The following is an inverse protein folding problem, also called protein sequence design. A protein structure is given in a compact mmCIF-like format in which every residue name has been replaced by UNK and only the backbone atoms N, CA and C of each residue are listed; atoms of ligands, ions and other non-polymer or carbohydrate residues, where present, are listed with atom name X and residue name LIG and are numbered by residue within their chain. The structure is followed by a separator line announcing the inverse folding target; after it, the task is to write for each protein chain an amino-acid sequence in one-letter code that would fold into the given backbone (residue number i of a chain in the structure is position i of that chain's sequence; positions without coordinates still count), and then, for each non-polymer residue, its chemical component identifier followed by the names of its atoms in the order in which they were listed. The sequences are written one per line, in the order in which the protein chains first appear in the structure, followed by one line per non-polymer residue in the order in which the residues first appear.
data_IF_172340439778
#
_entry.id   IF_172340439778
#
_cell.length_a   1.000
_cell.length_b   1.000
_cell.length_c   1.000
_cell.angle_alpha   90.00
_cell.angle_beta   90.00
_cell.angle_gamma   90.00
#
_symmetry.space_group_name_H-M   'P 1'
#
loop_
_entity.id
_entity.type
_entity.pdbx_description
1 polymer ?
#
# COMPACT_ATOMS: atom_id res chain seq x y z
N UNK A 1 51.71 -18.43 2.20
CA UNK A 1 50.53 -18.38 2.09
C UNK A 1 49.24 -18.09 2.38
N UNK A 2 48.98 -16.90 2.70
CA UNK A 2 47.52 -16.34 3.46
C UNK A 2 47.46 -15.33 2.22
N UNK A 3 46.87 -15.24 1.37
CA UNK A 3 46.78 -14.05 1.00
C UNK A 3 45.47 -13.86 -0.37
N UNK A 4 44.95 -15.14 -0.52
CA UNK A 4 44.09 -15.03 -1.82
C UNK A 4 42.83 -14.96 -1.49
N UNK A 5 42.41 -15.45 0.01
CA UNK A 5 40.82 -15.85 0.01
C UNK A 5 40.08 -14.34 0.73
N UNK A 6 40.47 -13.84 1.24
CA UNK A 6 39.93 -12.37 0.71
C UNK A 6 39.76 -11.49 -0.11
N UNK A 7 40.42 -11.59 -0.94
CA UNK A 7 40.20 -10.70 -2.54
C UNK A 7 38.68 -11.28 -2.95
N UNK A 8 38.26 -12.34 -2.64
CA UNK A 8 37.12 -13.20 -3.53
C UNK A 8 35.58 -12.86 -2.63
N UNK A 9 35.55 -12.41 -1.58
CA UNK A 9 34.52 -12.38 -0.64
C UNK A 9 34.34 -10.49 -1.04
N UNK A 10 35.05 -9.76 -0.55
CA UNK A 10 34.76 -8.37 -0.98
C UNK A 10 34.66 -7.91 -2.18
N UNK A 11 34.78 -8.60 -3.52
CA UNK A 11 33.87 -8.29 -5.01
C UNK A 11 32.48 -8.41 -4.80
N UNK A 12 31.97 -9.88 -4.11
CA UNK A 12 30.85 -9.87 -4.28
C UNK A 12 30.05 -9.57 -3.30
N UNK A 13 30.27 -8.89 -2.35
CA UNK A 13 29.52 -7.46 -1.36
C UNK A 13 28.90 -6.42 -2.11
N UNK A 14 30.26 -6.12 -2.72
CA UNK A 14 30.34 -5.07 -3.74
C UNK A 14 29.60 -4.87 -5.07
N UNK A 15 29.25 -6.05 -5.69
CA UNK A 15 28.41 -6.09 -6.42
C UNK A 15 26.64 -6.46 -5.92
N UNK A 16 26.57 -7.10 -4.98
CA UNK A 16 25.43 -6.94 -4.44
C UNK A 16 25.00 -5.70 -4.43
N UNK A 17 25.98 -4.56 -3.30
CA UNK A 17 25.60 -3.42 -2.67
C UNK A 17 25.04 -2.50 -4.65
N UNK A 18 25.97 -2.81 -5.17
CA UNK A 18 25.55 -2.11 -6.12
C UNK A 18 24.56 -2.50 -7.30
N UNK A 19 23.56 -3.81 -7.58
CA UNK A 19 22.69 -4.00 -8.04
C UNK A 19 21.71 -3.36 -7.42
N UNK A 20 21.71 -3.59 -6.02
CA UNK A 20 20.93 -2.86 -5.03
C UNK A 20 20.41 -1.46 -5.30
N UNK A 21 21.77 -0.93 -5.33
CA UNK A 21 21.10 0.69 -5.76
C UNK A 21 20.94 0.64 -7.31
N UNK A 22 20.95 0.08 -8.14
CA UNK A 22 20.54 -0.04 -9.64
C UNK A 22 19.02 -0.05 -9.45
N UNK A 23 18.53 -1.13 -8.83
CA UNK A 23 17.15 -1.53 -8.67
C UNK A 23 16.56 -0.51 -8.16
N UNK A 24 16.98 0.02 -7.12
CA UNK A 24 16.52 1.41 -5.77
C UNK A 24 16.04 2.22 -7.22
N UNK A 25 16.99 2.82 -7.69
CA UNK A 25 16.92 4.30 -8.89
C UNK A 25 15.81 3.30 -9.77
N UNK A 26 16.11 2.53 -10.74
CA UNK A 26 15.43 1.58 -11.10
C UNK A 26 13.89 2.16 -11.41
N UNK A 27 13.75 1.35 -9.69
CA UNK A 27 12.00 1.77 -9.06
C UNK A 27 11.66 3.11 -8.60
N UNK A 28 12.14 3.96 -8.49
CA UNK A 28 11.98 5.32 -8.27
C UNK A 28 11.58 6.22 -9.61
N UNK A 29 12.86 5.83 -10.75
CA UNK A 29 12.35 6.43 -12.00
C UNK A 29 11.35 5.81 -12.63
N UNK A 30 10.55 4.33 -12.18
CA UNK A 30 9.56 3.66 -12.87
C UNK A 30 8.25 4.65 -12.01
N UNK A 31 8.20 4.67 -10.83
CA UNK A 31 7.10 5.65 -10.24
C UNK A 31 6.76 6.81 -10.28
N UNK A 32 8.31 7.81 -11.10
CA UNK A 32 7.81 8.50 -11.48
C UNK A 32 7.22 8.96 -12.60
N UNK A 33 7.65 7.95 -14.03
CA UNK A 33 6.84 7.78 -15.09
C UNK A 33 5.77 7.70 -14.65
N UNK A 34 5.23 6.90 -13.85
CA UNK A 34 3.58 6.16 -13.74
C UNK A 34 3.01 7.70 -12.85
N UNK A 35 3.61 8.82 -12.42
CA UNK A 35 2.99 10.00 -11.92
C UNK A 35 2.97 10.94 -12.76
N UNK A 36 3.97 10.80 -14.02
CA UNK A 36 3.55 12.05 -14.95
C UNK A 36 2.94 11.54 -15.91
N UNK A 37 2.76 10.66 -15.96
CA UNK A 37 1.66 9.70 -17.19
C UNK A 37 0.15 9.65 -16.61
N UNK A 38 0.41 9.52 -15.75
CA UNK A 38 -1.46 9.61 -14.91
C UNK A 38 -1.79 11.04 -14.73
N UNK A 39 -0.64 11.57 -14.16
CA UNK A 39 -1.24 12.84 -13.52
C UNK A 39 -1.68 13.23 -11.93
N UNK A 40 -1.46 11.55 -11.13
CA UNK A 40 -2.23 11.15 -10.27
C UNK A 40 -1.02 10.96 -9.26
N UNK A 41 -0.86 10.33 -7.77
CA UNK A 41 -0.14 9.82 -7.09
C UNK A 41 1.19 10.93 -6.42
N UNK A 42 1.40 11.93 -6.63
CA UNK A 42 2.68 12.69 -6.48
C UNK A 42 3.09 12.58 -4.97
N UNK A 43 2.36 12.30 -3.84
CA UNK A 43 2.46 11.91 -2.96
C UNK A 43 3.70 10.67 -2.66
N UNK A 44 2.93 9.82 -3.67
CA UNK A 44 3.29 8.75 -3.49
C UNK A 44 5.08 8.48 -3.20
N UNK A 45 5.63 7.57 -2.05
CA UNK A 45 7.13 7.36 -2.19
C UNK A 45 7.34 5.76 -2.59
N UNK A 46 8.44 5.01 -3.35
CA UNK A 46 8.71 3.94 -3.71
C UNK A 46 10.03 3.61 -2.26
N UNK A 47 10.17 2.89 -1.44
CA UNK A 47 11.21 2.20 -0.79
C UNK A 47 11.00 0.29 -0.95
N UNK A 48 12.47 0.08 -1.60
CA UNK A 48 13.15 -1.15 -1.47
C UNK A 48 13.44 -1.97 -0.42
N UNK A 49 12.94 -3.04 0.28
CA UNK A 49 12.70 -3.68 1.02
C UNK A 49 13.47 -5.53 0.96
N UNK A 50 13.86 -6.01 0.23
CA UNK A 50 13.58 -6.97 -0.59
C UNK A 50 13.72 -8.11 0.98
N UNK A 51 12.18 -9.19 1.22
CA UNK A 51 12.22 -9.77 1.96
C UNK A 51 11.58 -11.07 1.58
N UNK A 52 12.09 -11.88 0.74
CA UNK A 52 11.63 -13.76 0.55
C UNK A 52 10.95 -14.55 1.42
N UNK A 53 11.14 -13.83 2.56
CA UNK A 53 10.42 -14.46 3.86
C UNK A 53 8.86 -14.17 3.82
N UNK A 54 8.76 -13.01 3.53
CA UNK A 54 7.13 -12.32 3.52
C UNK A 54 6.22 -13.06 2.46
N UNK A 55 4.81 -13.32 2.64
CA UNK A 55 3.95 -13.99 2.15
C UNK A 55 3.44 -12.95 0.95
N UNK A 56 4.02 -11.86 0.74
CA UNK A 56 3.27 -10.65 0.31
C UNK A 56 4.22 -9.87 -0.62
N UNK A 57 4.51 -9.30 -1.82
CA UNK A 57 5.29 -9.19 -2.88
C UNK A 57 5.52 -7.82 -2.69
N UNK A 58 4.56 -6.50 -2.24
CA UNK A 58 4.58 -5.06 -1.59
C UNK A 58 3.38 -4.77 -1.08
N UNK A 59 3.17 -4.07 -0.38
CA UNK A 59 2.13 -3.02 0.37
C UNK A 59 2.44 -1.53 -0.13
N UNK A 60 1.33 -0.79 0.36
CA UNK A 60 1.26 0.78 0.60
C UNK A 60 0.84 1.09 1.76
N UNK A 61 2.42 1.65 2.70
CA UNK A 61 2.60 2.35 4.04
C UNK A 61 1.99 3.51 4.13
N UNK A 62 0.69 4.09 4.51
CA UNK A 62 0.27 6.02 4.23
C UNK A 62 0.57 6.58 2.81
N UNK A 63 1.68 6.72 2.46
CA UNK A 63 2.21 7.54 1.08
C UNK A 63 3.64 6.60 0.72
N UNK A 64 3.96 5.79 1.22
CA UNK A 64 5.22 4.60 0.72
C UNK A 64 5.18 3.24 0.34
N UNK A 65 4.97 3.46 -0.89
CA UNK A 65 5.11 1.59 -1.83
C UNK A 65 6.47 1.13 -1.09
N UNK A 66 6.38 -0.29 -0.39
CA UNK A 66 7.10 -0.88 0.18
C UNK A 66 6.94 -1.91 -1.20
N UNK A 67 8.54 -2.56 -1.20
CA UNK A 67 8.76 -3.39 -2.79
C UNK A 67 9.25 -4.28 -2.04
N UNK A 68 9.42 -5.65 -1.86
CA UNK A 68 9.52 -6.94 -1.60
C UNK A 68 10.23 -7.53 -2.06
N UNK A 69 9.95 -8.10 -3.56
CA UNK A 69 11.04 -8.98 -4.27
C UNK A 69 12.05 -8.35 -4.75
N UNK A 70 13.21 -9.50 -4.79
CA UNK A 70 14.20 -8.84 -5.60
C UNK A 70 14.65 -9.10 -6.75
N UNK A 71 13.89 -9.39 -7.75
CA UNK A 71 13.84 -9.85 -8.76
C UNK A 71 13.53 -7.92 -9.13
N UNK A 72 13.83 -7.72 -10.47
CA UNK A 72 13.54 -6.58 -10.96
C UNK A 72 12.37 -6.25 -11.64
N UNK A 73 12.31 -7.64 -12.85
CA UNK A 73 10.96 -7.75 -13.11
C UNK A 73 9.89 -7.46 -12.58
N UNK A 74 9.72 -8.77 -11.54
CA UNK A 74 8.53 -8.84 -10.39
C UNK A 74 8.72 -7.70 -9.33
N UNK A 75 9.79 -6.91 -9.09
CA UNK A 75 9.44 -5.69 -8.33
C UNK A 75 8.92 -4.42 -9.02
N UNK A 76 9.50 -4.21 -10.53
CA UNK A 76 8.80 -3.20 -11.11
C UNK A 76 6.75 -3.49 -11.40
N UNK A 77 6.64 -4.84 -10.96
CA UNK A 77 5.37 -5.61 -11.88
C UNK A 77 4.91 -4.78 -10.63
N UNK A 78 4.71 -5.31 -9.33
CA UNK A 78 4.59 -4.83 -8.06
C UNK A 78 4.14 -3.36 -8.09
N UNK A 79 5.23 -2.69 -8.15
CA UNK A 79 5.20 -1.35 -7.77
C UNK A 79 3.99 -0.89 -9.02
N UNK A 80 3.70 -1.49 -9.70
CA UNK A 80 2.76 -0.89 -10.98
C UNK A 80 1.14 -1.12 -10.48
N UNK A 81 1.61 -2.17 -9.37
CA UNK A 81 -0.09 -3.12 -8.84
C UNK A 81 -0.49 -2.49 -7.67
N UNK A 82 0.47 -1.99 -6.67
CA UNK A 82 0.40 -0.82 -5.47
C UNK A 82 0.15 0.47 -5.67
N UNK A 83 0.51 0.73 -7.32
CA UNK A 83 0.25 2.14 -7.36
C UNK A 83 -0.79 2.60 -7.75
N UNK A 84 -1.13 1.53 -8.27
CA UNK A 84 -2.93 1.07 -8.99
C UNK A 84 -3.92 1.04 -7.99
N UNK A 85 -3.58 -0.15 -7.24
CA UNK A 85 -4.08 -0.18 -5.80
C UNK A 85 -4.45 0.71 -5.00
N UNK A 86 -3.32 2.05 -4.75
CA UNK A 86 -3.67 2.51 -3.92
C UNK A 86 -4.78 3.72 -4.24
N UNK A 87 -4.81 4.10 -6.03
CA UNK A 87 -5.62 4.93 -6.46
C UNK A 87 -7.22 4.44 -6.55
N UNK A 88 -7.17 3.05 -6.84
CA UNK A 88 -8.32 2.20 -6.56
C UNK A 88 -9.21 2.09 -5.12
N UNK A 89 -8.14 1.75 -4.16
CA UNK A 89 -8.27 1.85 -2.93
C UNK A 89 -8.76 4.05 -1.95
N UNK A 90 -7.72 4.39 -2.57
CA UNK A 90 -8.36 5.98 -2.50
C UNK A 90 -9.49 6.83 -2.83
N UNK A 91 -9.85 6.60 -3.83
CA UNK A 91 -10.63 6.97 -5.01
C UNK A 91 -12.49 6.32 -4.66
N UNK A 92 -11.91 4.96 -4.96
CA UNK A 92 -13.10 4.06 -5.18
C UNK A 92 -13.70 3.14 -4.02
N UNK A 93 -12.60 3.02 -3.29
CA UNK A 93 -13.28 1.78 -2.07
C UNK A 93 -12.94 2.42 -0.62
N UNK A 94 -12.71 3.70 -0.15
CA UNK A 94 -12.48 4.49 0.62
C UNK A 94 -14.36 5.29 0.79
N UNK A 95 -14.41 6.32 -0.17
CA UNK A 95 -15.41 6.62 -0.52
C UNK A 95 -17.02 5.74 -0.53
N UNK A 96 -16.96 4.64 -0.43
CA UNK A 96 -17.61 4.17 -0.81
C UNK A 96 -17.53 3.31 0.77
N UNK A 97 -17.21 2.54 1.35
CA UNK A 97 -16.75 2.37 2.86
C UNK A 97 -17.74 3.47 3.56
N UNK A 98 -17.48 5.08 3.28
CA UNK A 98 -17.79 6.15 4.02
C UNK A 98 -19.58 6.38 3.61
N UNK A 99 -19.36 5.73 2.73
CA UNK A 99 -20.97 6.20 2.24
C UNK A 99 -21.87 5.32 2.54
N UNK A 100 -21.51 3.55 2.78
CA UNK A 100 -22.20 3.19 3.39
C UNK A 100 -22.38 3.33 5.10
N UNK A 101 -21.06 3.58 5.55
CA UNK A 101 -21.18 4.32 7.18
C UNK A 101 -22.35 5.16 7.35
N UNK A 102 -22.32 6.51 6.32
CA UNK A 102 -23.22 7.19 6.50
C UNK A 102 -24.97 6.96 6.80
N UNK A 103 -25.00 6.02 5.42
CA UNK A 103 -26.42 5.04 5.24
C UNK A 103 -26.78 4.33 6.40
N UNK A 104 -25.83 3.76 7.07
CA UNK A 104 -25.80 2.97 8.62
C UNK A 104 -25.74 3.54 9.58
N UNK A 105 -25.71 5.16 9.54
CA UNK A 105 -25.57 5.71 11.25
C UNK A 105 -26.75 6.65 10.76
N UNK A 106 -27.31 7.01 9.60
CA UNK A 106 -29.06 7.52 9.34
C UNK A 106 -29.86 6.25 9.23
N UNK A 107 -30.05 5.02 9.28
CA UNK A 107 -30.92 3.78 9.05
C UNK A 107 -30.76 3.32 11.37
N UNK A 108 -29.68 3.60 11.98
CA UNK A 108 -29.64 3.45 13.06
C UNK A 108 -30.52 4.80 14.25
N UNK A 109 -30.23 6.12 13.39
CA UNK A 109 -30.59 7.22 14.28
C UNK A 109 -32.82 6.90 14.10
N UNK A 110 -32.48 6.54 12.50
CA UNK A 110 -34.57 6.41 11.99
C UNK A 110 -34.92 5.00 13.10
N UNK A 111 -34.52 4.20 13.10
CA UNK A 111 -34.43 3.06 13.78
C UNK A 111 -34.81 3.34 15.71
N UNK A 112 -33.70 4.21 16.30
CA UNK A 112 -33.46 4.33 17.61
C UNK A 112 -35.00 5.67 17.83
N UNK A 113 -35.20 6.07 17.04
CA UNK A 113 -36.27 7.51 16.97
C UNK A 113 -37.74 6.82 17.08
N UNK A 114 -37.97 5.64 15.91
CA UNK A 114 -39.02 5.25 15.90
C UNK A 114 -39.49 3.66 17.35
N UNK A 115 -38.12 3.60 18.06
CA UNK A 115 -38.47 2.90 18.96
C UNK A 115 -38.78 3.61 19.99
N UNK A 116 -38.09 4.40 20.35
CA UNK A 116 -37.92 5.51 21.68
C UNK A 116 -39.71 6.22 21.51
N UNK A 117 -40.35 6.52 20.39
CA UNK A 117 -41.39 6.91 20.12
C UNK A 117 -42.50 5.98 20.15
N UNK A 118 -42.27 4.51 20.12
CA UNK A 118 -43.20 3.41 20.32
C UNK A 118 -42.98 2.80 22.03
N UNK A 119 -41.97 3.16 22.53
CA UNK A 119 -41.95 2.93 24.31
C UNK A 119 -42.68 3.92 24.95
N UNK A 120 -42.60 5.17 24.84
CA UNK A 120 -43.33 6.36 25.15
C UNK A 120 -44.93 6.10 25.09
N UNK A 121 -45.64 5.67 23.92
CA UNK A 121 -46.48 5.54 23.43
C UNK A 121 -46.98 4.29 24.01
N UNK A 122 -46.58 2.91 24.56
CA UNK A 122 -46.70 1.84 24.95
C UNK A 122 -46.77 1.91 26.80
N UNK A 123 -45.66 2.97 27.02
CA UNK A 123 -45.63 3.26 28.93
C UNK A 123 -46.63 4.44 29.01
N UNK A 124 -47.49 5.01 28.13
CA UNK A 124 -48.68 6.16 28.50
C UNK A 124 -49.87 4.53 28.94
N UNK A 125 -50.07 3.51 28.35
CA UNK A 125 -51.25 2.65 28.67
C UNK A 125 -50.75 1.22 29.95
N UNK A 126 -49.83 1.67 30.42
CA UNK A 126 -49.79 1.07 31.84
C UNK A 126 -49.88 2.20 33.01
#
# INVERSE_FOLDING_TARGET
MVGERKAGFHKGAERNLKNRRELEVKLKGELEKLKMNSGMGHELRVRWLPNPNLDRHGEVKGDVICIYDEHEERAILTLKHEFIDYHISKEIVKPLIKYINMQKCLIEDLIYSRKERLVKRILKLL
#
